data_IF_125769452041
#
_entry.id   IF_125769452041
#
_cell.length_a   1.000
_cell.length_b   1.000
_cell.length_c   1.000
_cell.angle_alpha   90.00
_cell.angle_beta   90.00
_cell.angle_gamma   90.00
#
_symmetry.space_group_name_H-M   'P 1'
#
loop_
_entity.id
_entity.type
_entity.pdbx_description
1 polymer ?
#
# COMPACT_ATOMS: atom_id res chain seq x y z
N UNK A 1 11.21 28.46 3.02
CA UNK A 1 10.23 27.29 2.02
C UNK A 1 8.32 27.69 2.49
N UNK A 2 7.17 27.83 1.30
CA UNK A 2 6.00 27.42 1.59
C UNK A 2 5.41 26.22 1.98
N UNK A 3 5.47 25.40 2.63
CA UNK A 3 4.76 23.71 2.82
C UNK A 3 3.66 24.05 3.42
N UNK A 4 2.52 23.13 2.83
CA UNK A 4 1.33 22.77 2.82
C UNK A 4 1.05 21.31 3.44
N UNK A 5 0.82 21.63 5.13
CA UNK A 5 1.60 20.30 5.87
C UNK A 5 -0.53 19.33 5.60
N UNK A 6 -0.24 18.44 5.41
CA UNK A 6 -1.62 17.45 5.24
C UNK A 6 -2.09 17.42 6.82
N UNK A 7 -2.77 17.83 7.18
CA UNK A 7 -3.63 17.26 8.25
C UNK A 7 -4.97 16.36 8.60
N UNK A 8 -4.15 14.93 9.18
CA UNK A 8 -5.31 14.10 9.19
C UNK A 8 -6.08 13.82 10.66
N UNK A 9 -5.64 15.10 11.50
CA UNK A 9 -6.34 15.39 12.36
C UNK A 9 -5.80 14.36 13.55
N UNK A 10 -4.64 13.37 13.11
CA UNK A 10 -3.77 12.24 14.14
C UNK A 10 -2.44 12.75 14.55
N UNK A 11 -1.82 12.20 15.31
CA UNK A 11 -0.58 12.88 16.18
C UNK A 11 0.81 12.52 15.42
N UNK A 12 0.56 12.19 14.22
CA UNK A 12 1.95 12.09 12.93
C UNK A 12 1.90 13.16 12.45
N UNK A 13 0.33 13.62 12.11
CA UNK A 13 0.60 14.94 11.02
C UNK A 13 1.06 16.24 11.91
N UNK A 14 0.22 15.98 13.21
CA UNK A 14 0.75 17.03 14.43
C UNK A 14 2.09 17.76 14.26
N UNK A 15 2.78 16.23 14.75
CA UNK A 15 4.32 16.95 15.24
C UNK A 15 4.78 16.95 13.66
N UNK A 16 4.67 16.04 12.38
CA UNK A 16 4.96 16.69 11.59
C UNK A 16 5.32 18.33 11.28
N UNK A 17 4.07 18.93 11.12
CA UNK A 17 3.75 20.12 11.08
C UNK A 17 4.57 20.98 12.18
N UNK A 18 4.31 20.45 13.71
CA UNK A 18 5.56 21.53 14.79
C UNK A 18 6.76 21.42 14.03
N UNK A 19 7.12 20.45 13.39
CA UNK A 19 8.56 20.80 13.32
C UNK A 19 9.24 21.43 12.01
N UNK A 20 8.06 21.17 10.98
CA UNK A 20 7.95 22.27 9.92
C UNK A 20 8.01 23.51 10.31
N UNK A 21 7.13 23.98 11.15
CA UNK A 21 7.25 25.15 11.96
C UNK A 21 8.28 26.02 12.57
N UNK A 22 8.97 24.84 13.52
CA UNK A 22 9.82 24.85 14.55
C UNK A 22 11.40 24.76 13.50
N UNK A 23 11.18 24.84 12.31
CA UNK A 23 12.34 24.45 11.48
C UNK A 23 12.38 26.11 10.20
N UNK A 24 11.36 26.61 10.62
CA UNK A 24 11.53 28.24 10.46
C UNK A 24 10.50 28.38 9.16
N UNK A 25 9.96 27.26 8.88
CA UNK A 25 9.07 27.60 7.17
C UNK A 25 8.37 28.21 7.81
N UNK A 26 7.32 28.89 6.58
CA UNK A 26 5.69 29.55 6.18
C UNK A 26 4.64 28.60 6.12
N UNK A 27 4.12 27.77 6.97
CA UNK A 27 3.74 26.29 7.03
C UNK A 27 2.14 27.02 7.12
N UNK A 28 1.02 26.29 5.90
CA UNK A 28 -0.37 26.26 5.81
C UNK A 28 -0.69 24.99 6.11
N UNK A 29 -1.82 24.64 7.29
CA UNK A 29 -2.25 23.41 7.34
C UNK A 29 -3.47 23.23 6.69
N UNK A 30 -3.95 22.08 6.20
CA UNK A 30 -4.83 21.22 4.92
C UNK A 30 -5.62 20.14 5.68
N UNK A 31 -6.65 19.73 5.59
CA UNK A 31 -7.48 18.89 6.07
C UNK A 31 -8.07 18.43 4.56
N UNK A 32 -8.12 17.07 4.44
CA UNK A 32 -8.77 16.64 3.40
C UNK A 32 -10.09 16.00 3.97
N UNK A 33 -11.12 16.66 2.85
CA UNK A 33 -12.61 15.78 2.85
C UNK A 33 -12.19 14.86 1.96
N UNK A 34 -12.40 13.63 2.20
CA UNK A 34 -12.68 12.81 1.22
C UNK A 34 -13.86 12.07 0.97
N UNK A 35 -14.58 11.90 2.20
CA UNK A 35 -15.92 11.38 2.31
C UNK A 35 -17.32 12.62 2.39
N UNK A 36 -18.13 12.35 1.30
CA UNK A 36 -19.54 13.07 1.20
C UNK A 36 -20.40 12.14 1.90
N UNK A 37 -20.10 11.38 2.24
CA UNK A 37 -21.55 10.21 2.93
C UNK A 37 -22.48 10.59 4.09
N UNK A 38 -23.06 11.36 3.63
CA UNK A 38 -24.23 11.62 5.16
C UNK A 38 -24.88 10.36 5.78
N UNK A 39 -24.35 10.13 7.28
CA UNK A 39 -24.89 9.31 8.03
C UNK A 39 -23.77 8.40 8.61
N UNK A 40 -22.66 8.39 8.08
CA UNK A 40 -21.72 7.65 8.88
C UNK A 40 -21.34 8.13 9.57
N UNK A 41 -21.83 8.72 10.93
CA UNK A 41 -21.02 8.81 12.32
C UNK A 41 -20.23 7.98 12.29
N UNK A 42 -18.96 7.99 12.64
CA UNK A 42 -17.87 7.22 12.70
C UNK A 42 -17.46 7.18 14.28
N UNK A 43 -17.90 6.38 14.53
CA UNK A 43 -16.89 5.97 16.47
C UNK A 43 -15.92 5.27 15.95
N UNK A 44 -14.90 5.78 16.87
CA UNK A 44 -13.83 5.34 17.42
C UNK A 44 -12.50 5.89 16.49
N UNK A 45 -11.33 5.22 16.18
CA UNK A 45 -10.25 5.65 15.47
C UNK A 45 -9.89 5.15 14.24
N UNK A 46 -11.32 4.73 13.37
CA UNK A 46 -11.28 4.27 11.72
C UNK A 46 -11.28 5.44 10.71
N UNK A 47 -10.22 5.19 10.38
CA UNK A 47 -10.20 6.76 8.90
C UNK A 47 -8.95 7.74 9.69
N UNK A 48 -8.88 8.56 8.58
CA UNK A 48 -8.10 10.07 8.63
C UNK A 48 -9.02 11.32 8.13
N UNK A 49 -10.23 11.11 7.98
CA UNK A 49 -10.83 12.15 7.33
C UNK A 49 -12.40 12.32 7.57
N UNK A 50 -12.60 12.33 8.80
CA UNK A 50 -13.75 12.73 9.46
C UNK A 50 -14.02 13.90 10.02
N UNK A 51 -15.39 14.46 10.20
CA UNK A 51 -15.62 15.92 10.81
C UNK A 51 -14.33 16.40 12.23
N UNK A 52 -15.02 15.08 13.38
CA UNK A 52 -13.78 15.45 14.51
C UNK A 52 -12.34 15.45 13.90
N UNK A 53 -11.85 14.60 13.03
CA UNK A 53 -10.89 14.46 12.42
C UNK A 53 -10.34 16.13 11.83
N UNK A 54 -11.31 16.85 11.04
CA UNK A 54 -10.85 18.02 10.96
C UNK A 54 -10.73 19.15 11.72
N UNK A 55 -11.66 19.12 13.28
CA UNK A 55 -11.71 19.49 13.65
C UNK A 55 -10.34 19.66 15.07
N UNK A 56 -9.93 18.51 15.32
CA UNK A 56 -8.35 18.20 15.98
C UNK A 56 -7.51 19.36 14.97
N UNK A 57 -7.32 18.89 13.53
CA UNK A 57 -6.64 19.52 12.66
C UNK A 57 -6.28 21.03 13.20
N UNK A 58 -7.83 21.35 12.90
CA UNK A 58 -8.39 22.72 13.35
C UNK A 58 -7.28 23.37 14.17
N UNK A 59 -7.51 22.47 15.92
CA UNK A 59 -7.12 22.82 16.62
C UNK A 59 -5.56 22.99 16.93
N UNK A 60 -5.15 21.77 16.37
CA UNK A 60 -3.29 22.16 16.30
C UNK A 60 -3.04 22.95 15.39
N UNK A 61 -3.39 23.37 14.22
CA UNK A 61 -2.80 24.38 13.84
C UNK A 61 -3.32 25.76 14.28
N UNK A 62 -4.24 25.73 15.05
CA UNK A 62 -4.48 27.04 16.23
C UNK A 62 -3.33 26.98 17.18
N UNK A 63 -3.20 26.29 17.23
CA UNK A 63 -2.69 25.83 18.64
C UNK A 63 -0.57 26.21 18.07
N UNK A 64 -0.66 25.98 17.14
CA UNK A 64 0.61 26.30 16.28
C UNK A 64 0.92 27.46 15.53
N UNK A 65 -0.30 28.32 15.71
CA UNK A 65 -0.22 29.78 15.05
C UNK A 65 -0.13 29.88 13.50
N UNK A 66 -0.76 28.76 12.93
CA UNK A 66 -0.85 28.06 11.53
C UNK A 66 -2.06 28.58 10.66
N UNK A 67 -2.03 29.16 9.47
CA UNK A 67 -3.61 29.24 8.72
C UNK A 67 -3.84 28.01 8.35
N UNK A 68 -5.33 27.70 8.82
CA UNK A 68 -5.44 26.07 8.21
C UNK A 68 -6.83 26.15 7.03
N UNK A 69 -6.82 25.19 6.46
CA UNK A 69 -8.13 25.12 5.55
C UNK A 69 -8.56 23.30 5.33
N UNK A 70 -10.03 23.79 4.90
CA UNK A 70 -10.26 22.19 4.41
C UNK A 70 -10.12 22.14 3.03
N UNK A 71 -10.32 20.89 2.27
CA UNK A 71 -10.39 20.78 0.76
C UNK A 71 -11.10 19.71 0.77
N UNK A 72 -12.23 19.63 -0.23
CA UNK A 72 -13.05 18.91 -0.36
C UNK A 72 -12.19 17.95 -2.08
N UNK A 73 -12.03 16.82 -2.04
CA UNK A 73 -11.61 16.02 -2.86
C UNK A 73 -12.24 14.73 -2.77
N UNK A 74 -13.55 14.76 -1.93
CA UNK A 74 -13.78 13.49 -2.16
C UNK A 74 -14.82 12.74 -3.26
N UNK A 75 -14.85 13.62 -4.30
CA UNK A 75 -15.00 13.00 -6.03
C UNK A 75 -14.28 12.17 -6.29
N UNK A 76 -13.23 12.97 -6.72
CA UNK A 76 -11.79 12.66 -7.03
C UNK A 76 -11.66 11.02 -6.10
N UNK A 77 -11.18 11.15 -5.10
CA UNK A 77 -11.48 10.05 -3.90
C UNK A 77 -12.70 8.67 -4.16
N UNK A 78 -13.50 8.97 -4.28
CA UNK A 78 -14.48 8.00 -4.82
C UNK A 78 -14.51 7.48 -5.98
N UNK A 79 -14.07 8.28 -7.16
CA UNK A 79 -13.83 8.00 -8.59
C UNK A 79 -12.04 7.35 -8.56
N UNK A 80 -11.00 7.88 -8.15
CA UNK A 80 -9.52 7.15 -8.27
C UNK A 80 -9.46 6.29 -7.34
N UNK A 81 -9.96 6.15 -5.80
CA UNK A 81 -9.40 5.30 -4.76
C UNK A 81 -11.30 4.14 -4.79
N UNK A 82 -12.16 4.45 -4.46
CA UNK A 82 -13.17 3.86 -4.19
C UNK A 82 -14.04 2.92 -5.21
N UNK A 83 -13.98 3.49 -6.57
CA UNK A 83 -14.61 2.90 -7.52
C UNK A 83 -13.61 2.23 -8.37
N UNK A 84 -11.83 2.41 -8.01
CA UNK A 84 -10.91 1.58 -8.54
C UNK A 84 -11.18 0.00 -7.52
N UNK A 85 -11.30 0.51 -6.78
CA UNK A 85 -11.38 -0.61 -5.46
C UNK A 85 -12.49 -1.54 -5.88
N UNK A 86 -13.54 -1.14 -6.14
CA UNK A 86 -14.63 -2.48 -6.64
C UNK A 86 -14.52 -2.45 -7.96
N UNK A 87 -13.91 -2.09 -8.58
CA UNK A 87 -13.50 -2.27 -10.43
C UNK A 87 -12.41 -4.02 -10.08
N UNK A 88 -11.20 -3.27 -9.29
CA UNK A 88 -9.88 -4.08 -9.28
C UNK A 88 -10.77 -5.75 -8.40
N UNK A 89 -11.95 -5.58 -8.21
CA UNK A 89 -12.62 -6.76 -6.91
C UNK A 89 -13.05 -7.50 -8.26
N UNK A 90 -14.02 -6.66 -8.79
CA UNK A 90 -14.92 -7.47 -9.45
C UNK A 90 -14.10 -8.01 -10.24
N UNK A 91 -12.63 -7.52 -10.71
CA UNK A 91 -11.99 -8.08 -11.91
C UNK A 91 -11.16 -9.51 -10.73
N UNK A 92 -11.65 -9.73 -9.94
CA UNK A 92 -10.43 -10.73 -9.19
C UNK A 92 -8.90 -10.69 -8.69
N UNK A 93 -8.75 -9.08 -8.69
CA UNK A 93 -7.49 -8.77 -8.06
C UNK A 93 -8.09 -8.14 -6.45
N UNK A 94 -6.53 -8.29 -5.48
CA UNK A 94 -6.90 -8.07 -4.11
C UNK A 94 -6.19 -6.23 -4.07
N UNK A 95 -6.71 -4.54 -4.87
CA UNK A 95 -6.56 -3.58 -4.50
C UNK A 95 -5.50 -3.51 -3.43
N UNK A 96 -4.70 -2.36 -3.26
CA UNK A 96 -4.59 -2.04 -1.91
C UNK A 96 -4.66 -0.45 -2.13
N UNK A 97 -5.91 0.05 -1.51
CA UNK A 97 -6.62 1.58 -1.73
C UNK A 97 -5.49 2.66 -0.75
N UNK A 98 -4.90 2.32 0.03
CA UNK A 98 -4.18 3.43 0.36
C UNK A 98 -2.75 3.90 -0.94
N UNK A 99 -2.35 2.60 -1.01
CA UNK A 99 -0.74 2.42 -2.12
C UNK A 99 -1.95 4.12 -3.10
N UNK A 100 -3.20 2.92 -3.65
CA UNK A 100 -4.05 4.29 -4.59
C UNK A 100 -4.45 5.44 -4.14
N UNK A 101 -4.78 5.65 -2.55
CA UNK A 101 -4.95 7.08 -1.83
C UNK A 101 -3.47 8.01 -2.12
N UNK A 102 -2.67 7.59 -1.95
CA UNK A 102 -1.37 7.72 -1.95
C UNK A 102 -0.85 8.56 -2.91
N UNK A 103 -1.29 7.86 -3.97
CA UNK A 103 -0.43 7.94 -5.75
C UNK A 103 -1.48 9.10 -6.42
N UNK A 104 -2.57 9.06 -5.85
CA UNK A 104 -3.62 9.63 -6.84
C UNK A 104 -4.13 11.28 -5.81
N UNK A 105 -4.71 11.19 -4.62
CA UNK A 105 -4.91 12.05 -3.77
C UNK A 105 -4.15 12.70 -2.97
N UNK A 106 -3.05 12.26 -2.32
CA UNK A 106 -2.30 12.50 -1.03
C UNK A 106 -0.68 13.32 -2.25
N UNK A 107 -0.63 12.58 -3.31
CA UNK A 107 0.98 13.27 -3.82
C UNK A 107 0.64 13.20 -5.53
N UNK A 108 -0.11 13.47 -5.97
CA UNK A 108 -0.63 13.74 -7.41
C UNK A 108 -1.77 14.84 -6.81
N UNK A 109 -3.21 14.72 -6.41
CA UNK A 109 -3.95 15.78 -6.79
C UNK A 109 -3.89 17.44 -5.62
N UNK A 110 -2.98 16.87 -4.25
CA UNK A 110 -2.94 17.47 -3.09
C UNK A 110 -2.00 18.07 -3.63
N UNK A 111 -0.62 17.42 -4.13
CA UNK A 111 0.54 18.16 -4.63
C UNK A 111 0.08 19.10 -5.74
N UNK A 112 -0.11 18.91 -6.88
CA UNK A 112 -0.62 19.67 -7.49
C UNK A 112 -1.39 20.69 -7.44
N UNK A 113 -2.29 20.72 -6.95
CA UNK A 113 -3.00 21.84 -6.03
C UNK A 113 -1.96 23.02 -5.42
N UNK A 114 -1.09 22.28 -4.15
CA UNK A 114 -0.50 22.84 -3.70
C UNK A 114 0.44 23.80 -4.58
N UNK A 115 1.49 23.23 -5.89
CA UNK A 115 1.89 23.81 -6.32
C UNK A 115 1.68 25.25 -7.10
N UNK A 116 0.18 25.11 -7.30
CA UNK A 116 -0.47 25.91 -8.27
C UNK A 116 -0.87 26.91 -7.80
N UNK A 117 -0.91 26.41 -6.34
CA UNK A 117 -1.29 27.78 -5.22
C UNK A 117 0.13 28.62 -4.78
N UNK A 118 1.09 28.26 -5.26
CA UNK A 118 2.72 28.83 -4.66
C UNK A 118 3.02 27.86 -3.55
N UNK A 119 2.53 27.10 -3.02
CA UNK A 119 3.94 26.26 -2.22
C UNK A 119 4.62 25.36 -2.68
N UNK A 120 5.88 25.44 -1.95
CA UNK A 120 6.97 24.61 -2.30
C UNK A 120 6.93 23.37 -2.34
N UNK A 121 6.58 22.92 -1.38
CA UNK A 121 6.57 21.79 -0.82
C UNK A 121 5.32 21.28 -0.49
N UNK A 122 4.70 19.64 -0.10
CA UNK A 122 3.87 19.38 0.85
C UNK A 122 4.36 17.98 2.08
N UNK A 123 4.59 18.99 3.42
CA UNK A 123 4.23 17.79 4.56
C UNK A 123 3.51 16.80 4.61
N UNK A 124 3.75 15.96 5.07
CA UNK A 124 2.80 14.73 5.88
C UNK A 124 3.31 14.25 7.17
N UNK A 125 2.88 13.62 7.66
CA UNK A 125 3.15 12.70 9.14
C UNK A 125 3.81 10.85 8.72
N UNK A 126 4.06 11.11 7.67
CA UNK A 126 4.77 9.65 7.11
C UNK A 126 6.25 9.08 7.65
N UNK A 127 5.78 7.85 8.40
CA UNK A 127 7.33 7.45 8.52
C UNK A 127 8.09 7.12 7.46
N UNK A 128 8.77 7.67 6.32
CA UNK A 128 10.03 7.40 5.70
C UNK A 128 10.86 8.45 5.34
N UNK A 129 11.84 8.66 4.72
CA UNK A 129 13.03 9.69 4.73
C UNK A 129 13.15 10.06 3.42
N UNK A 130 13.45 11.34 3.10
CA UNK A 130 13.82 11.69 2.30
C UNK A 130 15.28 12.08 2.06
N UNK A 131 16.51 11.51 1.33
CA UNK A 131 17.52 11.92 1.01
C UNK A 131 17.91 12.58 0.25
N UNK A 132 19.30 13.58 0.09
CA UNK A 132 19.62 14.16 -0.85
C UNK A 132 20.52 13.59 -1.62
N UNK A 133 20.91 12.81 -3.07
CA UNK A 133 21.59 12.23 -3.11
C UNK A 133 23.45 13.02 -3.94
N UNK A 134 24.26 12.79 -4.17
CA UNK A 134 25.33 13.62 -4.08
C UNK A 134 25.44 14.37 -5.15
N UNK A 135 24.58 13.97 -6.85
CA UNK A 135 24.02 14.88 -7.47
C UNK A 135 23.08 15.96 -7.42
N UNK A 136 22.50 15.76 -5.97
CA UNK A 136 21.37 16.49 -5.62
C UNK A 136 20.00 15.99 -6.02
N UNK A 137 19.14 14.84 -6.50
CA UNK A 137 18.32 14.47 -6.66
C UNK A 137 17.25 13.96 -5.25
N UNK A 138 16.26 13.61 -4.99
CA UNK A 138 16.02 13.09 -4.05
C UNK A 138 15.18 11.71 -3.77
N UNK A 139 15.89 11.02 -3.24
CA UNK A 139 15.53 9.70 -2.95
C UNK A 139 14.68 9.05 -1.22
N UNK A 140 14.04 8.85 -2.12
CA UNK A 140 12.94 8.13 -0.96
C UNK A 140 13.92 6.58 -0.33
N UNK A 141 13.18 6.76 1.21
CA UNK A 141 14.12 5.61 2.32
C UNK A 141 13.37 5.35 3.15
N UNK A 142 13.39 3.80 3.45
CA UNK A 142 13.17 3.73 4.68
C UNK A 142 12.64 4.42 6.13
N UNK A 143 12.13 4.24 6.83
CA UNK A 143 12.07 5.07 8.45
C UNK A 143 13.04 4.66 9.22
N UNK A 144 13.79 5.36 9.99
CA UNK A 144 14.33 4.99 11.76
C UNK A 144 13.54 3.86 12.28
N UNK A 145 12.61 3.70 12.57
CA UNK A 145 11.33 3.11 13.00
C UNK A 145 10.38 2.21 12.13
N UNK A 146 11.46 1.23 11.84
CA UNK A 146 11.11 -0.14 11.18
C UNK A 146 9.64 -0.59 11.63
N UNK A 147 8.90 -0.43 12.51
CA UNK A 147 7.54 -1.18 13.04
C UNK A 147 6.43 0.05 12.73
N UNK A 148 6.78 0.98 11.98
CA UNK A 148 6.31 2.08 11.56
C UNK A 148 6.82 2.65 10.15
N UNK A 149 7.43 1.64 9.77
CA UNK A 149 7.82 2.45 8.70
C UNK A 149 6.77 2.36 7.05
N UNK A 150 6.91 3.74 6.46
CA UNK A 150 5.50 3.49 5.39
C UNK A 150 5.79 3.65 4.41
N UNK A 151 7.52 3.59 4.06
CA UNK A 151 8.35 3.85 2.48
C UNK A 151 7.94 2.96 1.58
N UNK A 152 6.94 1.53 2.49
CA UNK A 152 5.95 1.20 0.94
C UNK A 152 4.65 1.70 0.40
N UNK A 153 4.24 2.24 1.06
CA UNK A 153 2.84 2.56 0.88
C UNK A 153 3.41 3.76 0.18
N UNK A 154 4.57 4.42 0.17
CA UNK A 154 4.97 5.91 -0.19
C UNK A 154 5.93 5.04 -1.91
N UNK A 155 6.35 4.07 -1.74
CA UNK A 155 6.83 3.48 -2.90
C UNK A 155 5.80 4.10 -4.31
N UNK A 156 4.95 4.33 -4.64
CA UNK A 156 4.37 4.79 -5.79
C UNK A 156 5.01 5.80 -6.36
N UNK A 157 5.28 6.67 -5.36
CA UNK A 157 6.04 8.30 -5.86
C UNK A 157 6.72 7.97 -6.74
N UNK A 158 6.60 9.50 -7.60
CA UNK A 158 7.75 9.70 -8.43
C UNK A 158 9.14 10.28 -8.30
N UNK A 159 9.30 10.42 -8.64
CA UNK A 159 11.12 11.11 -8.25
C UNK A 159 10.35 12.62 -8.69
N UNK A 160 9.88 13.19 -9.58
CA UNK A 160 9.22 14.65 -9.66
C UNK A 160 8.23 15.24 -8.36
N UNK A 161 7.89 13.96 -7.60
CA UNK A 161 7.03 14.22 -6.31
C UNK A 161 7.70 14.15 -5.19
N UNK A 162 9.17 13.51 -5.34
CA UNK A 162 9.73 13.82 -4.72
C UNK A 162 10.75 14.51 -4.06
N UNK A 163 10.86 15.56 -5.09
CA UNK A 163 11.42 17.17 -5.12
C UNK A 163 10.64 17.76 -4.04
N UNK A 164 9.29 17.85 -3.95
CA UNK A 164 7.98 18.44 -2.92
C UNK A 164 7.66 17.69 -2.26
N UNK A 165 8.24 17.12 -2.09
CA UNK A 165 7.84 15.79 -0.55
C UNK A 165 8.58 16.32 0.73
N UNK A 166 7.93 16.56 2.01
CA UNK A 166 8.76 16.47 3.46
C UNK A 166 7.69 15.41 4.33
N UNK A 167 8.63 14.23 4.99
CA UNK A 167 8.68 13.37 5.75
C UNK A 167 9.55 14.07 6.98
N UNK A 168 8.92 14.70 8.38
CA UNK A 168 9.88 15.05 9.12
C UNK A 168 10.04 14.07 10.36
N UNK A 169 9.05 12.75 10.40
CA UNK A 169 9.24 11.92 11.05
C UNK A 169 9.95 10.91 10.72
N UNK A 170 10.57 10.69 9.56
CA UNK A 170 11.33 9.60 9.20
C UNK A 170 12.83 9.61 10.56
N UNK A 171 13.63 10.43 10.85
CA UNK A 171 13.87 10.14 11.56
C UNK A 171 13.87 9.36 13.02
N UNK A 172 13.05 10.03 13.13
CA UNK A 172 12.18 9.61 14.83
C UNK A 172 12.46 8.08 15.20
N UNK A 173 12.76 7.59 16.00
CA UNK A 173 13.12 6.16 16.27
C UNK A 173 12.15 5.24 16.98
N UNK A 174 11.20 6.23 17.04
CA UNK A 174 10.00 5.69 17.67
C UNK A 174 8.93 6.16 17.77
N UNK A 175 7.39 5.49 17.53
CA UNK A 175 6.22 6.37 17.38
C UNK A 175 5.94 7.01 19.24
N UNK A 176 6.46 6.46 20.50
CA UNK A 176 6.14 6.90 21.35
C UNK A 176 7.62 7.96 22.08
N UNK A 177 8.23 8.29 20.83
CA UNK A 177 9.13 9.64 21.32
C UNK A 177 8.25 10.63 20.61
N UNK A 178 6.64 10.50 19.21
CA UNK A 178 6.24 11.22 18.48
C UNK A 178 5.17 11.49 19.90
N UNK A 179 4.44 10.56 20.06
CA UNK A 179 3.39 11.20 21.30
C UNK A 179 4.22 11.83 22.17
N UNK A 180 5.29 11.72 22.82
CA UNK A 180 5.94 12.26 23.86
C UNK A 180 6.47 13.40 23.43
N UNK A 181 6.45 14.16 22.31
CA UNK A 181 6.78 15.28 21.78
C UNK A 181 5.42 16.39 21.61
N UNK A 182 4.42 15.66 21.01
CA UNK A 182 3.26 15.98 21.20
C UNK A 182 2.56 16.53 22.42
N UNK A 183 2.74 15.80 23.61
CA UNK A 183 2.58 15.90 24.58
C UNK A 183 3.50 17.04 25.11
N UNK A 184 4.43 16.76 25.47
CA UNK A 184 5.34 18.51 25.58
C UNK A 184 4.87 19.63 24.74
N UNK A 185 4.76 19.51 23.78
CA UNK A 185 3.43 21.04 22.67
C UNK A 185 2.89 21.21 23.15
N UNK A 186 1.84 20.07 24.04
CA UNK A 186 0.21 19.86 24.43
C UNK A 186 -0.65 20.04 23.05
N UNK A 187 -0.20 19.00 22.71
CA UNK A 187 -1.58 18.83 21.96
C UNK A 187 -2.33 17.45 22.19
N UNK A 188 -3.78 18.15 21.81
CA UNK A 188 -4.41 17.13 22.47
C UNK A 188 -4.54 15.96 21.73
N UNK A 189 -4.12 15.49 20.04
CA UNK A 189 -3.55 14.27 19.71
C UNK A 189 -2.43 13.48 19.96
N UNK A 190 -1.97 14.13 21.34
CA UNK A 190 -1.00 12.98 21.52
C UNK A 190 -1.38 11.70 22.46
N UNK A 191 -2.34 11.31 22.89
CA UNK A 191 -3.14 10.68 23.09
C UNK A 191 -4.36 9.39 22.57
N UNK A 192 -4.52 10.51 21.18
CA UNK A 192 -5.41 9.74 20.33
C UNK A 192 -4.82 8.54 19.75
N UNK A 193 -5.78 7.88 19.55
CA UNK A 193 -5.33 5.99 18.70
C UNK A 193 -4.97 6.35 17.25
N UNK A 194 -4.33 5.67 16.68
CA UNK A 194 -3.80 5.22 15.67
C UNK A 194 -4.93 5.02 14.70
N UNK A 195 -5.19 5.89 13.02
CA UNK A 195 -5.77 5.23 12.31
C UNK A 195 -5.78 4.01 11.61
N UNK A 196 -6.51 2.81 11.69
CA UNK A 196 -6.64 1.47 11.28
C UNK A 196 -7.21 0.71 10.32
N UNK A 197 -6.97 0.44 9.34
CA UNK A 197 -8.11 -0.71 8.42
C UNK A 197 -8.33 0.44 7.27
N UNK A 198 -8.85 0.24 6.16
CA UNK A 198 -9.29 0.64 5.39
C UNK A 198 -10.32 1.85 5.31
N UNK A 199 -9.64 3.25 5.25
CA UNK A 199 -10.53 4.34 5.57
C UNK A 199 -12.24 4.61 5.39
N UNK A 200 -12.30 4.09 4.03
CA UNK A 200 -13.64 4.24 3.40
C UNK A 200 -14.51 3.08 4.28
N UNK A 201 -14.12 2.03 4.59
CA UNK A 201 -14.99 1.03 5.29
C UNK A 201 -14.98 0.46 6.64
N UNK A 202 -16.19 1.62 7.69
CA UNK A 202 -16.45 2.15 8.39
C UNK A 202 -16.48 1.16 9.93
N UNK A 203 -17.23 -0.13 9.62
CA UNK A 203 -16.38 -1.44 10.32
C UNK A 203 -15.68 -2.39 10.01
N UNK A 204 -14.88 -2.39 9.32
CA UNK A 204 -13.61 -3.09 8.95
C UNK A 204 -14.05 -4.53 8.07
N UNK A 205 -15.35 -4.57 8.18
CA UNK A 205 -15.75 -5.78 7.28
C UNK A 205 -16.19 -5.71 5.16
N UNK A 206 -14.76 -5.87 4.86
CA UNK A 206 -14.22 -5.61 3.65
C UNK A 206 -15.00 -6.07 2.73
N UNK A 207 -15.65 -7.85 3.26
CA UNK A 207 -16.50 -8.98 2.65
C UNK A 207 -17.72 -8.16 2.90
N UNK A 208 -18.70 -7.81 3.71
CA UNK A 208 -19.71 -7.50 3.89
C UNK A 208 -19.98 -6.09 3.01
N UNK A 209 -18.95 -5.07 2.65
CA UNK A 209 -18.37 -3.99 2.21
C UNK A 209 -18.66 -3.87 0.85
N UNK A 210 -18.51 -4.83 0.12
CA UNK A 210 -17.96 -5.67 -1.20
C UNK A 210 -19.65 -6.27 -1.61
N UNK A 211 -19.69 -6.79 -0.99
CA UNK A 211 -21.06 -7.91 -0.91
C UNK A 211 -22.14 -6.26 -1.42
N UNK A 212 -22.17 -5.18 -0.41
CA UNK A 212 -22.95 -4.46 -0.88
C UNK A 212 -23.11 -3.51 -2.36
N UNK A 213 -21.82 -3.58 -2.68
CA UNK A 213 -21.95 -2.63 -3.84
C UNK A 213 -21.29 -3.49 -5.35
N UNK A 214 -21.30 -4.66 -4.72
CA UNK A 214 -20.85 -5.46 -5.91
C UNK A 214 -21.91 -6.89 -6.19
N UNK A 215 -22.60 -7.23 -5.15
CA UNK A 215 -23.44 -8.30 -5.16
C UNK A 215 -23.08 -9.68 -5.31
N UNK A 216 -23.80 -10.79 -4.62
CA UNK A 216 -23.36 -12.00 -4.62
C UNK A 216 -23.59 -12.92 -6.01
N UNK A 217 -23.03 -13.58 -6.40
CA UNK A 217 -22.96 -13.93 -7.54
C UNK A 217 -22.41 -16.06 -6.72
N UNK A 218 -23.18 -16.95 -7.32
CA UNK A 218 -23.04 -17.48 -6.32
C UNK A 218 -22.28 -18.69 -7.37
N UNK A 219 -21.51 -19.48 -7.29
CA UNK A 219 -20.44 -20.28 -8.21
C UNK A 219 -19.59 -21.25 -7.56
N UNK A 220 -18.46 -21.96 -8.43
CA UNK A 220 -18.46 -23.08 -7.97
C UNK A 220 -16.97 -23.23 -7.37
N UNK A 221 -16.29 -23.63 -6.22
CA UNK A 221 -15.15 -24.34 -5.91
C UNK A 221 -14.48 -25.49 -6.46
N UNK A 222 -13.77 -25.33 -7.09
CA UNK A 222 -12.74 -25.83 -8.33
C UNK A 222 -11.50 -26.23 -7.73
N UNK A 223 -10.96 -27.51 -8.30
CA UNK A 223 -9.23 -27.88 -8.37
C UNK A 223 -8.38 -27.21 -9.34
N UNK A 224 -7.26 -27.89 -9.43
CA UNK A 224 -6.53 -27.23 -10.41
C UNK A 224 -6.57 -28.08 -11.99
N UNK A 225 -7.07 -29.01 -12.08
CA UNK A 225 -8.09 -29.68 -12.91
C UNK A 225 -9.16 -29.40 -13.48
N UNK A 226 -9.88 -28.64 -12.66
CA UNK A 226 -10.94 -27.93 -13.22
C UNK A 226 -12.32 -28.76 -12.48
N UNK A 227 -12.26 -29.98 -11.28
CA UNK A 227 -13.28 -30.59 -11.20
C UNK A 227 -13.73 -29.59 -10.20
N UNK A 228 -14.92 -30.11 -10.27
CA UNK A 228 -16.04 -29.28 -9.08
C UNK A 228 -15.84 -30.11 -7.64
N UNK A 229 -15.65 -29.46 -6.56
CA UNK A 229 -15.44 -30.23 -5.11
C UNK A 229 -16.61 -29.19 -4.35
N UNK A 230 -17.58 -28.47 -4.44
CA UNK A 230 -17.91 -27.66 -4.21
C UNK A 230 -18.96 -26.32 -4.87
N UNK A 231 -19.76 -25.64 -3.80
CA UNK A 231 -20.38 -24.78 -4.27
C UNK A 231 -20.65 -23.28 -2.96
N UNK A 232 -20.05 -21.92 -4.03
CA UNK A 232 -20.20 -21.04 -2.70
C UNK A 232 -21.34 -20.11 -3.30
N UNK A 233 -21.78 -19.36 -2.23
CA UNK A 233 -22.36 -17.96 -2.45
C UNK A 233 -21.92 -16.82 -3.23
N UNK A 234 -20.39 -16.37 -3.03
CA UNK A 234 -19.84 -15.18 -3.60
C UNK A 234 -18.15 -15.60 -3.63
N UNK A 235 -17.67 -15.11 -4.43
CA UNK A 235 -15.97 -15.39 -4.64
C UNK A 235 -15.58 -13.90 -4.12
N UNK A 236 -15.77 -13.08 -3.64
CA UNK A 236 -15.41 -11.86 -2.94
C UNK A 236 -15.31 -12.67 -1.73
N UNK A 237 -15.70 -13.47 -0.90
CA UNK A 237 -15.78 -13.88 0.33
C UNK A 237 -14.78 -14.63 0.81
N UNK A 238 -13.96 -15.32 -0.26
CA UNK A 238 -12.46 -15.89 -0.50
C UNK A 238 -11.25 -14.72 -1.14
N UNK A 239 -10.25 -15.30 0.01
CA UNK A 239 -8.59 -14.86 -0.14
C UNK A 239 -7.88 -16.00 -0.76
N UNK A 240 -7.16 -15.29 -1.19
CA UNK A 240 -6.12 -16.04 -2.02
C UNK A 240 -5.31 -16.95 -0.16
N UNK A 241 -4.74 -18.00 -0.58
CA UNK A 241 -4.37 -18.48 1.24
C UNK A 241 -5.42 -18.86 1.92
N UNK A 242 -6.29 -18.82 1.99
CA UNK A 242 -7.84 -19.29 3.28
C UNK A 242 -7.66 -20.54 3.28
N UNK A 243 -8.04 -21.12 4.50
CA UNK A 243 -8.15 -22.65 4.48
C UNK A 243 -9.30 -22.92 5.18
N UNK A 244 -10.43 -21.89 5.68
CA UNK A 244 -11.41 -21.60 6.68
C UNK A 244 -12.64 -21.47 5.75
N UNK A 245 -14.05 -21.99 5.83
CA UNK A 245 -14.61 -21.46 5.03
C UNK A 245 -15.12 -21.95 4.03
N UNK A 246 -14.00 -23.16 3.18
CA UNK A 246 -14.32 -23.36 2.03
C UNK A 246 -15.50 -24.30 2.25
N UNK A 247 -15.88 -24.72 3.11
CA UNK A 247 -16.99 -26.10 3.06
C UNK A 247 -17.03 -27.06 2.03
N UNK A 248 -16.04 -27.58 1.78
CA UNK A 248 -15.94 -29.14 0.75
C UNK A 248 -16.26 -30.18 1.57
N UNK A 249 -17.27 -30.51 0.74
CA UNK A 249 -17.71 -32.20 1.65
C UNK A 249 -16.58 -33.57 2.00
N UNK A 250 -15.74 -33.54 0.89
CA UNK A 250 -14.91 -34.11 0.18
C UNK A 250 -13.52 -34.02 0.82
N UNK A 251 -12.58 -34.49 1.79
CA UNK A 251 -11.47 -34.14 1.75
C UNK A 251 -10.24 -34.04 0.59
N UNK A 252 -9.19 -34.41 1.14
CA UNK A 252 -8.20 -34.03 -0.31
C UNK A 252 -8.25 -35.70 -0.58
N UNK A 253 -7.46 -36.41 -1.77
CA UNK A 253 -7.16 -37.99 -2.13
C UNK A 253 -6.11 -38.01 -1.14
N UNK A 254 -5.30 -37.26 -0.37
CA UNK A 254 -4.13 -37.31 0.89
C UNK A 254 -4.52 -36.78 2.02
N UNK A 255 -5.76 -36.26 2.21
CA UNK A 255 -6.35 -36.28 3.49
C UNK A 255 -5.84 -35.09 3.66
N UNK A 256 -5.19 -34.32 2.86
CA UNK A 256 -4.73 -32.85 3.46
C UNK A 256 -5.34 -31.86 3.94
N UNK A 257 -5.22 -30.45 3.88
CA UNK A 257 -6.47 -29.39 3.60
C UNK A 257 -6.28 -28.70 2.69
N UNK A 258 -6.83 -28.27 2.03
CA UNK A 258 -7.15 -27.30 0.71
C UNK A 258 -6.99 -25.85 1.42
N UNK A 259 -6.47 -25.24 0.33
CA UNK A 259 -6.37 -23.57 0.56
C UNK A 259 -6.98 -22.44 -0.90
N UNK A 260 -7.54 -21.80 -0.78
CA UNK A 260 -7.72 -20.78 -1.99
C UNK A 260 -6.76 -20.79 -2.66
N UNK A 261 -5.88 -20.94 -3.89
CA UNK A 261 -5.20 -20.81 -4.79
C UNK A 261 -5.29 -19.40 -5.90
N UNK A 262 -6.53 -19.52 -6.12
CA UNK A 262 -6.98 -18.45 -7.33
C UNK A 262 -8.62 -17.66 -6.81
N UNK A 263 -8.59 -17.05 -7.07
CA UNK A 263 -10.20 -16.00 -6.91
C UNK A 263 -10.34 -15.81 -8.52
N UNK A 264 -11.71 -16.11 -8.88
CA UNK A 264 -11.97 -16.09 -10.81
C UNK A 264 -12.94 -15.41 -10.64
N UNK A 265 -13.86 -14.07 -10.04
CA UNK A 265 -14.88 -13.49 -9.95
C UNK A 265 -15.95 -13.47 -11.10
N UNK A 266 -14.89 -13.14 -12.59
CA UNK A 266 -15.40 -13.50 -13.79
C UNK A 266 -16.16 -14.60 -14.54
N UNK A 267 -15.76 -15.88 -13.76
CA UNK A 267 -16.03 -17.30 -14.15
C UNK A 267 -16.88 -17.81 -13.03
N UNK A 268 -16.96 -17.25 -11.87
CA UNK A 268 -17.45 -16.98 -10.53
C UNK A 268 -16.95 -18.50 -9.91
N UNK A 269 -15.34 -18.72 -9.93
CA UNK A 269 -14.90 -19.78 -9.62
C UNK A 269 -13.92 -19.62 -8.29
N UNK A 270 -14.00 -20.64 -7.63
CA UNK A 270 -12.38 -19.98 -6.52
C UNK A 270 -11.76 -21.37 -6.84
N UNK A 271 -10.94 -21.46 -7.46
CA UNK A 271 -9.36 -22.66 -7.00
C UNK A 271 -8.94 -22.86 -5.70
N UNK A 272 -8.75 -24.38 -5.53
CA UNK A 272 -8.39 -24.42 -4.37
C UNK A 272 -7.23 -25.73 -5.02
N UNK A 273 -6.33 -26.00 -3.70
CA UNK A 273 -5.49 -26.93 -3.97
C UNK A 273 -4.78 -26.99 -2.72
N UNK A 274 -3.30 -27.83 -2.44
CA UNK A 274 -2.62 -28.33 -1.87
C UNK A 274 -1.41 -26.88 -1.30
N UNK A 275 -1.40 -26.93 0.22
CA UNK A 275 -0.57 -25.03 0.40
C UNK A 275 0.77 -24.94 -0.53
N UNK A 276 1.94 -26.07 -0.63
CA UNK A 276 2.49 -25.94 -1.46
C UNK A 276 2.23 -25.01 -3.06
N UNK A 277 1.04 -25.25 -3.56
CA UNK A 277 0.86 -24.58 -4.64
C UNK A 277 0.57 -23.01 -4.52
N UNK A 278 0.54 -22.62 -3.48
CA UNK A 278 0.88 -21.17 -3.33
C UNK A 278 1.91 -20.70 -3.41
N UNK A 279 2.90 -21.33 -3.34
CA UNK A 279 4.51 -20.64 -3.67
C UNK A 279 4.32 -20.50 -4.52
N UNK A 280 4.81 -19.40 -4.97
CA UNK A 280 5.58 -17.91 -6.07
C UNK A 280 6.64 -17.94 -6.16
N UNK A 281 7.40 -18.43 -7.52
CA UNK A 281 8.54 -18.09 -7.19
C UNK A 281 9.38 -16.28 -8.46
N UNK A 282 8.25 -16.31 -9.09
CA UNK A 282 8.71 -15.10 -10.14
C UNK A 282 7.12 -14.12 -10.24
N UNK A 283 7.03 -12.68 -9.78
CA UNK A 283 5.95 -12.21 -9.81
C UNK A 283 6.03 -11.11 -11.46
N UNK A 284 5.48 -10.12 -11.59
CA UNK A 284 5.97 -9.89 -12.78
C UNK A 284 4.48 -8.29 -13.32
N UNK A 285 4.67 -7.06 -13.69
CA UNK A 285 3.60 -6.42 -14.15
C UNK A 285 3.97 -5.18 -14.90
N UNK A 286 3.34 -4.36 -15.61
CA UNK A 286 3.54 -3.57 -16.51
C UNK A 286 3.12 -2.03 -15.75
N UNK A 287 2.11 -1.92 -15.06
CA UNK A 287 1.97 -0.69 -14.01
C UNK A 287 3.15 -0.33 -12.85
N UNK A 288 3.70 0.09 -13.27
CA UNK A 288 5.12 0.37 -12.58
C UNK A 288 4.91 1.84 -12.42
N UNK A 289 5.85 2.85 -11.24
CA UNK A 289 6.23 3.99 -10.83
C UNK A 289 7.52 3.60 -10.20
N UNK A 290 8.00 4.63 -10.81
CA UNK A 290 9.96 4.90 -9.91
C UNK A 290 9.90 6.11 -8.68
N UNK A 291 10.39 5.84 -7.80
CA UNK A 291 10.93 6.92 -7.22
C UNK A 291 12.34 7.55 -6.61
N UNK A 292 12.28 8.14 -8.19
CA UNK A 292 13.64 8.68 -8.70
C UNK A 292 14.05 7.89 -10.46
N UNK A 293 15.26 8.55 -10.76
CA UNK A 293 15.48 7.13 -12.17
C UNK A 293 15.85 5.95 -11.42
N UNK A 294 15.32 4.94 -12.17
CA UNK A 294 15.62 3.51 -11.85
C UNK A 294 17.28 3.37 -12.34
N UNK A 295 18.16 2.79 -11.37
CA UNK A 295 19.34 1.78 -11.97
C UNK A 295 19.10 0.90 -13.34
N UNK A 296 19.93 1.42 -13.80
CA UNK A 296 20.39 1.34 -15.67
C UNK A 296 19.99 -0.69 -15.21
N UNK A 297 21.21 -1.40 -14.50
CA UNK A 297 21.29 -2.62 -13.83
C UNK A 297 19.53 -3.35 -13.84
N UNK A 298 18.46 -2.24 -13.86
CA UNK A 298 17.23 -3.45 -13.55
C UNK A 298 16.62 -4.02 -15.30
N UNK A 299 17.68 -3.38 -16.00
CA UNK A 299 17.67 -4.14 -17.65
C UNK A 299 18.02 -5.41 -17.67
N UNK A 300 19.39 -5.40 -17.24
CA UNK A 300 20.05 -6.75 -17.24
C UNK A 300 20.06 -7.94 -16.32
N UNK A 301 19.78 -6.82 -14.70
CA UNK A 301 19.51 -7.81 -13.73
C UNK A 301 19.88 -7.20 -12.32
N UNK A 302 18.96 -6.77 -11.81
CA UNK A 302 19.78 -5.92 -10.28
C UNK A 302 19.08 -7.03 -9.10
N UNK A 303 20.22 -7.14 -8.11
CA UNK A 303 19.68 -8.12 -6.73
C UNK A 303 18.63 -6.91 -6.04
N UNK A 304 18.09 -6.94 -5.41
CA UNK A 304 17.01 -6.03 -4.84
C UNK A 304 16.38 -6.75 -3.40
N UNK A 305 15.80 -6.29 -2.53
CA UNK A 305 14.84 -6.57 -1.67
C UNK A 305 13.35 -6.01 -2.13
N UNK A 306 12.08 -6.84 -2.33
CA UNK A 306 11.11 -6.95 -2.69
C UNK A 306 10.57 -7.20 -1.38
N UNK A 307 8.78 -5.90 -1.11
CA UNK A 307 7.84 -6.36 -0.22
C UNK A 307 6.65 -5.95 -1.29
N UNK A 308 5.91 -7.30 -0.95
CA UNK A 308 4.51 -7.40 -1.32
C UNK A 308 3.09 -7.15 -0.47
N UNK A 309 3.53 -6.80 0.71
CA UNK A 309 2.34 -6.34 1.75
C UNK A 309 3.17 -5.32 2.75
N UNK A 310 2.35 -4.66 3.37
CA UNK A 310 2.29 -3.21 4.02
C UNK A 310 2.94 -4.10 5.11
N UNK A 311 2.79 -4.67 5.67
CA UNK A 311 2.83 -5.24 7.10
C UNK A 311 4.00 -6.46 6.73
N UNK A 312 4.62 -7.00 5.58
CA UNK A 312 5.25 -7.77 5.18
C UNK A 312 6.74 -7.64 5.45
N UNK A 313 7.60 -8.61 6.30
CA UNK A 313 9.11 -8.42 5.54
C UNK A 313 9.29 -8.56 4.04
N UNK A 314 10.12 -7.62 3.62
CA UNK A 314 10.92 -7.40 2.14
C UNK A 314 11.74 -9.10 2.83
N UNK A 315 11.57 -9.54 0.78
CA UNK A 315 12.18 -10.71 0.80
C UNK A 315 13.53 -10.59 -0.35
N UNK A 316 14.84 -11.30 -0.37
CA UNK A 316 15.52 -11.08 -1.94
C UNK A 316 15.59 -11.22 -2.78
N UNK A 317 15.22 -10.96 -3.81
CA UNK A 317 14.71 -11.27 -4.99
C UNK A 317 16.18 -10.65 -6.29
N UNK A 318 16.30 -11.12 -7.36
CA UNK A 318 15.99 -10.03 -8.72
C UNK A 318 15.42 -9.87 -9.60
N UNK A 319 15.38 -8.34 -10.11
CA UNK A 319 14.04 -7.58 -10.68
C UNK A 319 15.19 -7.22 -12.54
N UNK A 320 14.36 -7.37 -13.04
CA UNK A 320 14.39 -7.19 -14.90
C UNK A 320 13.41 -6.30 -15.47
N UNK A 321 13.51 -5.28 -16.09
CA UNK A 321 12.86 -4.86 -17.28
C UNK A 321 12.80 -5.75 -18.16
N UNK A 322 12.11 -6.48 -19.18
CA UNK A 322 12.15 -6.99 -20.28
C UNK A 322 10.91 -6.18 -20.83
N UNK A 323 10.65 -5.81 -21.97
CA UNK A 323 9.59 -5.60 -23.33
C UNK A 323 8.58 -4.39 -22.26
N UNK A 324 9.06 -3.74 -21.18
CA UNK A 324 8.37 -2.88 -20.22
C UNK A 324 7.57 -3.19 -19.50
N UNK A 325 8.33 -4.51 -19.28
CA UNK A 325 7.01 -5.37 -17.90
C UNK A 325 7.91 -5.57 -16.94
N UNK A 326 8.01 -5.79 -15.44
CA UNK A 326 8.90 -5.42 -14.47
C UNK A 326 8.68 -6.83 -13.93
N UNK A 327 9.74 -7.28 -14.00
CA UNK A 327 9.93 -9.10 -13.72
C UNK A 327 10.84 -9.32 -12.37
N UNK A 328 10.14 -10.33 -11.56
CA UNK A 328 10.94 -9.98 -10.41
C UNK A 328 11.07 -11.49 -10.25
N UNK A 329 11.73 -12.09 -9.92
CA UNK A 329 12.21 -13.70 -9.64
C UNK A 329 12.83 -13.97 -8.05
N UNK A 330 12.18 -14.67 -7.42
CA UNK A 330 12.17 -14.25 -5.60
C UNK A 330 13.17 -15.34 -5.25
N UNK A 331 14.18 -14.91 -4.26
CA UNK A 331 15.12 -16.08 -4.19
C UNK A 331 14.43 -17.46 -3.48
N UNK A 332 13.81 -17.38 -2.63
CA UNK A 332 13.00 -17.79 -1.98
C UNK A 332 11.43 -17.92 -1.98
N UNK A 333 10.48 -18.71 -2.56
CA UNK A 333 9.26 -18.80 -3.05
C UNK A 333 8.24 -17.98 -1.64
N UNK A 334 7.29 -17.03 -2.45
CA UNK A 334 6.29 -16.38 -1.37
C UNK A 334 5.01 -16.84 -1.31
N UNK A 335 4.76 -17.06 0.20
CA UNK A 335 3.15 -17.91 0.17
C UNK A 335 2.05 -16.84 -0.57
N UNK A 336 1.39 -17.21 -1.44
CA UNK A 336 -0.07 -16.53 -1.47
C UNK A 336 0.02 -15.26 -2.26
N UNK A 337 0.79 -14.73 -3.05
CA UNK A 337 0.66 -13.34 -3.87
C UNK A 337 -0.26 -13.59 -5.00
N UNK A 338 -1.43 -12.24 -4.46
CA UNK A 338 -2.36 -12.18 -5.07
C UNK A 338 -2.20 -11.23 -6.30
N UNK A 339 -2.75 -11.31 -7.78
CA UNK A 339 -2.80 -9.88 -8.59
C UNK A 339 -3.25 -9.36 -7.66
N UNK A 340 -2.94 -7.86 -8.02
CA UNK A 340 -3.65 -5.98 -7.48
C UNK A 340 -2.62 -5.74 -6.86
N UNK A 341 -2.13 -6.79 -6.06
CA UNK A 341 -1.21 -5.91 -5.18
C UNK A 341 0.23 -5.38 -6.04
N UNK A 342 0.73 -4.64 -5.09
CA UNK A 342 1.73 -3.81 -5.16
C UNK A 342 2.80 -4.50 -5.14
N UNK A 343 3.84 -4.68 -5.27
CA UNK A 343 5.48 -5.32 -5.08
C UNK A 343 6.13 -3.82 -4.90
N UNK A 344 7.05 -3.52 -3.67
CA UNK A 344 8.13 -2.60 -3.84
C UNK A 344 9.43 -2.76 -4.04
N UNK A 345 9.91 -1.98 -4.36
CA UNK A 345 11.31 -2.72 -4.93
C UNK A 345 12.29 -1.79 -3.67
N UNK A 346 13.26 -2.65 -3.27
CA UNK A 346 14.28 -1.60 -1.88
C UNK A 346 15.78 -2.18 -2.68
N UNK A 347 16.83 -1.26 -2.54
CA UNK A 347 17.92 -1.38 -2.53
C UNK A 347 18.81 -1.00 -1.17
N UNK A 348 18.91 -1.77 -0.34
CA UNK A 348 18.85 -1.36 1.03
C UNK A 348 18.20 -0.56 1.32
N UNK A 349 18.41 0.89 2.15
CA UNK A 349 17.06 1.11 2.41
C UNK A 349 16.34 2.14 1.66
N UNK A 350 16.81 2.63 0.40
CA UNK A 350 16.56 3.02 -0.81
C UNK A 350 15.31 2.27 -1.53
N UNK A 351 13.99 2.97 -1.27
CA UNK A 351 13.04 2.68 -2.45
C UNK A 351 13.18 3.03 -4.19
N UNK A 352 13.12 1.83 -4.37
CA UNK A 352 13.43 2.35 -6.24
C UNK A 352 12.25 2.92 -6.56
N UNK A 353 11.44 1.73 -6.44
CA UNK A 353 9.40 2.03 -7.02
C UNK A 353 8.80 1.33 -6.81
N UNK A 354 7.81 1.01 -7.25
CA UNK A 354 6.97 -0.48 -7.29
C UNK A 354 6.44 -0.27 -8.75
N UNK A 355 5.60 -1.94 -8.93
CA UNK A 355 4.21 -2.55 -9.91
C UNK A 355 3.69 -3.25 -9.13
N UNK A 356 2.39 -2.48 -9.93
CA UNK A 356 0.82 -3.59 -9.46
C UNK A 356 1.39 -4.86 -9.93
N UNK A 357 1.43 -6.33 -9.42
CA UNK A 357 1.45 -7.61 -9.95
C UNK A 357 -0.04 -7.61 -10.33
N UNK A 358 0.83 -8.02 -11.93
CA UNK A 358 -0.20 -8.81 -12.88
C UNK A 358 -1.13 -9.88 -12.68
N UNK A 359 0.71 -10.67 -12.88
CA UNK A 359 0.57 -12.56 -12.86
C UNK A 359 1.93 -12.81 -11.59
N UNK A 360 1.66 -14.01 -11.68
CA UNK A 360 2.72 -14.82 -11.09
C UNK A 360 3.24 -15.99 -11.44
N UNK A 361 3.81 -16.86 -11.38
CA UNK A 361 4.38 -18.29 -11.54
C UNK A 361 4.66 -19.14 -10.56
N UNK A 362 3.98 -19.87 -10.39
CA UNK A 362 3.83 -20.90 -9.01
C UNK A 362 5.40 -21.66 -9.38
N UNK A 363 5.93 -21.99 -8.07
CA UNK A 363 7.36 -22.29 -7.97
C UNK A 363 7.36 -24.27 -8.20
N UNK A 364 6.32 -25.07 -8.24
CA UNK A 364 6.11 -25.98 -8.74
C UNK A 364 5.53 -26.24 -10.43
N UNK A 365 5.47 -25.45 -10.93
CA UNK A 365 5.32 -25.13 -12.50
C UNK A 365 7.29 -25.13 -13.11
N UNK A 366 7.85 -24.68 -12.42
CA UNK A 366 9.39 -24.86 -12.67
C UNK A 366 9.96 -26.12 -11.93
N UNK A 367 9.43 -26.89 -11.26
CA UNK A 367 10.06 -28.21 -11.18
C UNK A 367 9.43 -29.17 -12.23
N UNK A 368 8.66 -28.82 -13.21
CA UNK A 368 8.01 -30.47 -14.17
C UNK A 368 8.67 -29.71 -15.67
N UNK A 369 9.05 -28.83 -15.56
CA UNK A 369 9.52 -28.29 -16.89
C UNK A 369 11.54 -28.16 -16.62
N UNK A 370 12.40 -29.26 -16.62
CA UNK A 370 13.44 -29.19 -16.34
C UNK A 370 14.58 -28.40 -16.94
N UNK A 371 14.97 -27.55 -16.39
CA UNK A 371 15.99 -26.37 -16.73
C UNK A 371 16.80 -26.30 -15.88
N UNK A 372 18.20 -27.29 -16.12
CA UNK A 372 19.23 -27.28 -15.00
C UNK A 372 20.02 -25.69 -14.68
N UNK A 373 19.98 -25.47 -13.62
CA UNK A 373 20.11 -24.16 -12.98
C UNK A 373 21.64 -24.91 -13.10
N UNK A 374 22.65 -24.85 -14.10
CA UNK A 374 24.16 -25.12 -14.33
C UNK A 374 24.94 -24.31 -12.98
N UNK A 375 25.53 -25.13 -12.10
CA UNK A 375 26.26 -24.84 -10.61
C UNK A 375 27.81 -24.30 -11.61
N UNK A 376 27.91 -23.43 -12.32
CA UNK A 376 29.30 -23.46 -12.90
C UNK A 376 29.35 -21.89 -13.67
N UNK A 377 29.29 -21.07 -12.51
CA UNK A 377 29.84 -19.73 -13.19
C UNK A 377 30.54 -19.13 -11.56
N UNK A 378 30.93 -19.91 -10.89
CA UNK A 378 32.20 -19.43 -9.76
C UNK A 378 32.83 -19.84 -9.40
N UNK A 379 34.30 -20.47 -10.40
CA UNK A 379 35.03 -20.88 -10.60
C UNK A 379 35.92 -20.28 -12.04
N UNK A 380 36.31 -19.12 -12.28
CA UNK A 380 37.45 -18.79 -13.25
C UNK A 380 37.98 -17.26 -12.88
#
# INVERSE_FOLDING_TARGET
MRVLAAMSGGVDSSVAAARMVEAGHDVVGVHLALSRMPGTLRTGSRGCCTVEDATDAQRVCARLGIPFYVWDFSERFKEDVVDDFISEYSAGRTPNPCLRCNERIKFAALLEKALALGFDAVCTGHYAKIVTAADGHRELHRAAAWAKDQSYVLGVLTGAQLEHALFPLGDTPSKDLVRAEAARRGLETASKPDSYDICFISDGDTAGWLEDKVGTAPGDIVDRSGEVLGHHEGAHTFTVGQRRGLHIGRPAPDGRPRYVLEVRPVTHEVVVGPHEALAVCEIAGRRQSWAGEPPAEVHSGLDIMVQVRAHGDPVPARVRIVDGETVVTLRDPLMGVAPGQSAVLYLGERVLGQFTIDRSVAADTLSSDGAQLSDQALAS
#
